data_IF_378529501364
#
_entry.id   IF_378529501364
#
_cell.length_a   1.000
_cell.length_b   1.000
_cell.length_c   1.000
_cell.angle_alpha   90.00
_cell.angle_beta   90.00
_cell.angle_gamma   90.00
#
_symmetry.space_group_name_H-M   'P 1'
#
loop_
_entity.id
_entity.type
_entity.pdbx_description
1 polymer ?
#
# COMPACT_ATOMS: atom_id res chain seq x y z
N UNK A 1 -65.41 15.64 1.14
CA UNK A 1 -64.85 15.16 -0.17
C UNK A 1 -64.17 16.01 -1.13
N UNK A 2 -62.71 16.49 -0.94
CA UNK A 2 -61.79 17.01 -1.67
C UNK A 2 -60.24 16.50 -2.20
N UNK A 3 -59.89 15.90 -3.69
CA UNK A 3 -58.74 15.37 -3.31
C UNK A 3 -57.90 16.74 -3.57
N UNK A 4 -56.91 16.26 -2.89
CA UNK A 4 -55.42 16.63 -2.65
C UNK A 4 -54.74 16.14 -3.89
N UNK A 5 -54.57 17.20 -4.78
CA UNK A 5 -53.88 17.21 -6.11
C UNK A 5 -52.06 17.41 -5.30
N UNK A 6 -50.97 16.85 -5.56
CA UNK A 6 -49.48 16.86 -5.25
C UNK A 6 -49.33 17.50 -6.42
N UNK A 7 -48.82 18.84 -6.33
CA UNK A 7 -48.30 19.73 -7.17
C UNK A 7 -46.84 18.76 -7.34
N UNK A 8 -46.40 18.69 -8.32
CA UNK A 8 -44.82 18.16 -8.80
C UNK A 8 -43.94 19.71 -8.44
N UNK A 9 -42.72 19.52 -8.08
CA UNK A 9 -42.27 20.58 -8.04
C UNK A 9 -41.39 21.16 -10.07
N UNK A 10 -40.83 22.38 -10.22
CA UNK A 10 -40.61 22.56 -11.49
C UNK A 10 -38.93 21.33 -11.73
N UNK A 11 -39.20 21.10 -12.80
CA UNK A 11 -38.04 20.73 -13.60
C UNK A 11 -36.92 21.88 -14.02
N UNK A 12 -36.05 22.07 -12.78
CA UNK A 12 -35.00 23.12 -13.45
C UNK A 12 -34.35 23.26 -14.29
N UNK A 13 -34.17 23.23 -15.31
CA UNK A 13 -33.41 23.07 -16.43
C UNK A 13 -31.90 22.98 -16.33
N UNK A 14 -31.12 22.30 -16.31
CA UNK A 14 -29.93 22.19 -16.50
C UNK A 14 -29.47 22.95 -17.73
N UNK A 15 -29.30 24.21 -17.58
CA UNK A 15 -28.59 24.98 -18.33
C UNK A 15 -27.14 24.19 -18.20
N UNK A 16 -26.71 23.26 -19.59
CA UNK A 16 -25.59 23.38 -20.01
C UNK A 16 -24.48 24.45 -19.63
N UNK A 17 -23.14 24.30 -19.09
CA UNK A 17 -22.51 25.59 -19.02
C UNK A 17 -21.66 25.64 -21.05
N UNK A 18 -21.52 26.75 -21.08
CA UNK A 18 -21.17 26.49 -22.43
C UNK A 18 -19.12 26.20 -22.00
N UNK A 19 -19.13 25.22 -23.45
CA UNK A 19 -17.64 24.76 -23.16
C UNK A 19 -16.77 26.08 -23.41
N UNK A 20 -16.48 26.42 -22.54
CA UNK A 20 -15.31 27.45 -22.64
C UNK A 20 -14.37 26.58 -21.35
N UNK A 21 -12.68 26.63 -21.74
CA UNK A 21 -12.11 25.91 -21.13
C UNK A 21 -11.65 26.39 -19.78
N UNK A 22 -12.47 25.66 -18.76
CA UNK A 22 -12.30 26.18 -17.39
C UNK A 22 -10.95 25.29 -16.95
N UNK A 23 -9.84 25.83 -16.46
CA UNK A 23 -8.73 25.12 -15.84
C UNK A 23 -8.77 25.12 -14.92
N UNK A 24 -9.12 23.62 -14.24
CA UNK A 24 -9.32 23.33 -13.36
C UNK A 24 -8.35 23.77 -12.47
N UNK A 25 -8.92 24.83 -11.21
CA UNK A 25 -8.19 25.59 -10.65
C UNK A 25 -8.16 24.45 -9.36
N UNK A 26 -7.12 23.82 -9.18
CA UNK A 26 -7.01 22.90 -7.76
C UNK A 26 -5.63 23.86 -7.21
N UNK A 27 -5.97 23.65 -6.02
CA UNK A 27 -4.80 24.35 -5.15
C UNK A 27 -3.35 23.88 -5.46
N UNK A 28 -2.39 24.90 -5.74
CA UNK A 28 -1.27 24.54 -5.37
C UNK A 28 -0.68 23.46 -4.52
N UNK A 29 -1.19 23.91 -3.17
CA UNK A 29 -0.97 23.25 -2.16
C UNK A 29 -0.82 21.62 -2.20
N UNK A 30 -2.04 21.33 -2.99
CA UNK A 30 -2.26 19.79 -3.20
C UNK A 30 -1.08 19.40 -3.72
N UNK A 31 -0.27 19.89 -4.68
CA UNK A 31 0.75 19.35 -5.13
C UNK A 31 2.03 18.91 -4.42
N UNK A 32 1.92 19.92 -2.87
CA UNK A 32 2.98 19.90 -2.33
C UNK A 32 2.60 18.62 -1.18
N UNK A 33 1.25 18.34 -1.13
CA UNK A 33 0.68 16.91 -0.19
C UNK A 33 0.62 15.75 -0.94
N UNK A 34 0.59 15.86 -2.37
CA UNK A 34 1.24 14.60 -3.28
C UNK A 34 2.74 14.51 -2.98
N UNK A 35 3.49 15.66 -3.14
CA UNK A 35 4.39 14.87 -2.95
C UNK A 35 5.20 14.78 -1.63
N UNK A 36 4.48 15.73 -0.78
CA UNK A 36 4.90 14.78 0.43
C UNK A 36 4.40 13.21 0.43
N UNK A 37 3.18 13.19 -0.09
CA UNK A 37 2.63 11.46 -0.27
C UNK A 37 3.75 10.70 -0.97
N UNK A 38 4.70 11.35 -2.16
CA UNK A 38 5.37 10.61 -3.14
C UNK A 38 6.77 10.18 -2.13
N UNK A 39 7.14 11.63 -1.30
CA UNK A 39 8.41 11.24 -0.03
C UNK A 39 7.85 10.41 1.13
N UNK A 40 6.79 9.87 1.50
CA UNK A 40 6.40 9.33 2.45
C UNK A 40 6.56 7.81 1.64
N UNK A 41 5.88 7.60 0.52
CA UNK A 41 5.50 6.39 0.08
C UNK A 41 7.31 5.43 -0.37
N UNK A 42 8.11 6.71 -0.96
CA UNK A 42 9.36 6.35 -1.71
C UNK A 42 10.27 5.44 -0.52
N UNK A 43 10.21 6.48 0.63
CA UNK A 43 10.87 5.79 1.93
C UNK A 43 10.48 3.93 2.35
N UNK A 44 9.00 3.63 1.99
CA UNK A 44 8.39 2.63 2.26
C UNK A 44 8.90 1.29 1.47
N UNK A 45 8.82 2.02 0.30
CA UNK A 45 9.96 1.38 -1.22
C UNK A 45 11.58 1.03 -0.56
N UNK A 46 11.81 1.40 0.17
CA UNK A 46 13.36 1.32 0.63
C UNK A 46 13.16 -0.33 1.07
N UNK A 47 12.45 -0.79 1.33
CA UNK A 47 13.20 -1.81 2.35
C UNK A 47 13.22 -2.96 1.59
N UNK A 48 12.79 -3.08 0.28
CA UNK A 48 12.66 -4.45 -0.50
C UNK A 48 14.42 -4.46 -0.61
N UNK A 49 15.36 -3.45 -1.33
CA UNK A 49 16.36 -3.56 -1.86
C UNK A 49 17.88 -3.71 0.08
N UNK A 50 17.14 -3.28 0.60
CA UNK A 50 17.85 -3.13 1.85
C UNK A 50 17.62 -4.78 2.97
N UNK A 51 16.84 -5.43 2.77
CA UNK A 51 17.25 -6.78 3.10
C UNK A 51 18.39 -7.41 3.14
N UNK A 52 19.21 -7.70 2.18
CA UNK A 52 20.29 -8.32 2.40
C UNK A 52 21.28 -7.68 2.65
N UNK A 53 20.95 -6.29 2.59
CA UNK A 53 22.41 -5.55 3.21
C UNK A 53 22.47 -5.58 4.53
N UNK A 54 21.12 -5.34 5.12
CA UNK A 54 21.10 -5.25 6.31
C UNK A 54 21.42 -6.86 7.05
N UNK A 55 20.98 -7.89 6.25
CA UNK A 55 21.28 -9.28 6.82
C UNK A 55 22.74 -8.92 6.57
N UNK A 56 23.26 -8.79 5.83
CA UNK A 56 24.72 -9.39 5.84
C UNK A 56 25.97 -8.11 7.39
N UNK A 57 24.81 -6.77 7.38
CA UNK A 57 25.30 -5.80 8.25
C UNK A 57 25.08 -6.27 9.75
N UNK A 58 24.47 -7.08 9.97
CA UNK A 58 23.65 -7.25 11.43
C UNK A 58 24.00 -8.89 11.78
N UNK A 59 24.51 -9.64 11.04
CA UNK A 59 24.65 -11.40 10.40
C UNK A 59 23.49 -12.25 10.99
N UNK A 60 21.85 -11.50 10.29
CA UNK A 60 21.05 -11.74 10.32
C UNK A 60 20.27 -13.43 9.96
N UNK A 61 19.47 -13.85 11.00
CA UNK A 61 18.87 -15.33 9.72
C UNK A 61 17.89 -14.66 9.09
N UNK A 62 17.25 -16.26 8.55
CA UNK A 62 15.77 -15.61 7.59
C UNK A 62 14.73 -15.22 8.33
N UNK A 63 14.86 -15.58 9.50
CA UNK A 63 13.44 -15.45 10.42
C UNK A 63 13.52 -14.33 10.47
N UNK A 64 14.96 -13.55 11.31
CA UNK A 64 15.11 -11.98 11.75
C UNK A 64 14.72 -11.11 10.60
N UNK A 65 15.29 -11.57 9.18
CA UNK A 65 14.65 -10.93 7.96
C UNK A 65 13.13 -10.66 8.17
N UNK A 66 12.55 -11.90 8.43
CA UNK A 66 10.99 -12.13 8.14
C UNK A 66 10.02 -11.27 9.20
N UNK A 67 11.26 -10.72 10.50
CA UNK A 67 10.73 -9.98 11.84
C UNK A 67 11.07 -8.17 11.19
N UNK A 68 11.82 -7.97 10.32
CA UNK A 68 11.80 -6.58 9.83
C UNK A 68 10.36 -6.45 9.06
N UNK A 69 10.01 -7.74 7.98
CA UNK A 69 8.70 -7.56 6.70
C UNK A 69 7.71 -7.40 8.42
N UNK A 70 7.59 -8.36 9.16
CA UNK A 70 6.27 -8.44 10.42
C UNK A 70 6.74 -7.00 11.09
N UNK A 71 7.79 -6.41 11.68
CA UNK A 71 6.93 -4.94 11.94
C UNK A 71 6.85 -4.29 11.65
N UNK A 72 7.71 -3.79 10.67
CA UNK A 72 7.13 -2.45 9.15
C UNK A 72 5.23 -2.97 9.07
N UNK A 73 5.16 -4.69 9.03
CA UNK A 73 3.33 -4.45 8.47
C UNK A 73 2.97 -4.01 9.32
N UNK A 74 2.98 -4.37 10.79
CA UNK A 74 2.29 -4.53 12.14
C UNK A 74 1.96 -2.64 12.55
N UNK A 75 3.35 -2.21 12.34
CA UNK A 75 3.05 -0.78 12.66
C UNK A 75 2.53 -0.04 11.54
N UNK A 76 2.29 -0.41 10.03
CA UNK A 76 1.50 0.53 9.46
C UNK A 76 0.02 -0.37 9.23
N UNK A 77 -0.48 -1.54 9.85
CA UNK A 77 -1.48 -2.06 9.74
C UNK A 77 -2.60 -1.45 10.79
N UNK A 78 -1.77 -1.49 12.16
CA UNK A 78 -2.29 -1.59 13.11
C UNK A 78 -2.60 0.28 13.90
N UNK A 79 -1.57 0.84 13.17
CA UNK A 79 -1.67 2.35 13.39
C UNK A 79 -2.31 3.54 12.73
N UNK A 80 -2.28 3.11 11.29
CA UNK A 80 -3.47 3.99 10.59
C UNK A 80 -4.72 4.71 10.78
N UNK A 81 -5.64 3.54 11.46
CA UNK A 81 -7.02 3.63 12.15
C UNK A 81 -6.76 4.09 13.69
N UNK A 82 -5.65 4.02 14.07
CA UNK A 82 -4.91 5.00 15.61
C UNK A 82 -5.31 6.03 15.34
N UNK A 83 -4.35 6.67 14.52
CA UNK A 83 -4.40 8.07 13.75
C UNK A 83 -5.22 8.40 13.15
N UNK A 84 -6.44 7.95 12.36
CA UNK A 84 -7.12 8.33 11.78
C UNK A 84 -8.36 9.04 13.07
N UNK A 85 -8.77 8.21 14.24
CA UNK A 85 -9.36 8.74 15.50
C UNK A 85 -8.59 9.70 16.07
N UNK A 86 -7.15 9.23 16.08
CA UNK A 86 -7.01 10.74 16.90
C UNK A 86 -6.99 12.01 16.25
N UNK A 87 -6.69 12.01 15.09
CA UNK A 87 -6.35 13.19 14.26
C UNK A 87 -7.80 13.89 13.69
N UNK A 88 -9.25 13.08 13.94
CA UNK A 88 -10.80 13.09 14.05
C UNK A 88 -10.78 13.69 15.44
N UNK A 89 -10.46 13.76 16.11
CA UNK A 89 -10.67 14.12 17.53
C UNK A 89 -10.04 15.23 18.07
N UNK A 90 -8.68 15.43 17.87
CA UNK A 90 -7.87 16.78 18.13
C UNK A 90 -7.38 17.79 16.81
N UNK A 91 -7.96 17.00 15.70
CA UNK A 91 -7.71 18.48 14.63
C UNK A 91 -5.93 18.51 14.36
N UNK A 92 -4.75 17.65 14.30
CA UNK A 92 -4.07 17.67 14.07
C UNK A 92 -3.36 17.54 12.62
N UNK A 93 -3.18 19.00 12.36
CA UNK A 93 -2.68 19.33 10.67
C UNK A 93 -1.36 19.04 10.37
N UNK A 94 -0.62 19.38 11.72
CA UNK A 94 0.79 19.33 11.33
C UNK A 94 1.29 17.86 11.08
N UNK A 95 0.68 16.66 10.93
CA UNK A 95 0.88 15.46 10.90
C UNK A 95 0.80 15.70 9.49
N UNK A 96 0.83 16.30 8.18
CA UNK A 96 0.65 16.99 7.12
C UNK A 96 2.74 16.70 6.37
N UNK A 97 3.28 17.52 7.49
CA UNK A 97 4.35 17.45 7.42
C UNK A 97 5.60 16.94 8.05
N UNK A 98 5.21 17.06 9.46
CA UNK A 98 6.15 16.38 10.51
C UNK A 98 5.73 14.64 10.20
N UNK A 99 5.02 13.99 10.17
CA UNK A 99 4.51 12.54 9.96
C UNK A 99 5.76 11.76 8.71
N UNK A 100 5.55 12.97 7.70
CA UNK A 100 6.59 11.90 6.34
C UNK A 100 8.00 12.58 6.59
N UNK A 101 8.55 13.44 7.22
CA UNK A 101 9.64 14.39 7.51
C UNK A 101 10.50 12.88 8.59
N UNK A 102 9.29 12.15 9.85
CA UNK A 102 9.49 11.41 10.59
C UNK A 102 9.87 10.09 9.78
N UNK A 103 9.37 9.96 9.01
CA UNK A 103 9.14 8.45 8.27
C UNK A 103 10.52 8.28 7.25
N UNK A 104 11.08 10.20 7.06
CA UNK A 104 12.15 10.10 6.01
C UNK A 104 13.43 10.38 6.55
N UNK A 105 13.64 11.20 8.13
CA UNK A 105 14.69 10.83 9.02
C UNK A 105 14.60 9.40 9.24
N UNK A 106 14.29 8.54 10.00
CA UNK A 106 14.06 7.66 10.76
C UNK A 106 14.29 6.03 9.59
N UNK A 107 13.91 6.14 8.49
CA UNK A 107 14.37 5.23 7.05
C UNK A 107 15.13 5.93 6.74
N UNK A 108 15.93 6.97 6.25
CA UNK A 108 17.30 7.22 5.83
C UNK A 108 18.31 6.98 6.60
N UNK A 109 18.18 7.17 8.10
CA UNK A 109 19.45 6.82 8.87
C UNK A 109 19.94 5.47 9.19
N UNK A 110 19.20 4.65 8.61
CA UNK A 110 19.10 2.89 8.74
C UNK A 110 20.54 2.67 8.22
N UNK A 111 21.09 3.61 7.66
CA UNK A 111 23.09 3.34 7.27
C UNK A 111 23.64 2.89 8.04
N UNK A 112 23.41 3.92 9.01
CA UNK A 112 24.23 4.87 9.99
C UNK A 112 24.12 3.60 11.45
N UNK A 113 23.12 3.41 11.53
CA UNK A 113 22.56 2.90 12.74
C UNK A 113 23.43 1.46 13.20
N UNK A 114 24.06 1.39 14.31
CA UNK A 114 25.01 0.86 14.45
C UNK A 114 24.82 -1.00 15.41
N UNK A 115 23.32 -0.81 15.83
CA UNK A 115 22.79 -2.21 15.99
C UNK A 115 21.28 -2.47 15.69
N UNK A 116 20.97 -3.83 15.08
CA UNK A 116 19.38 -4.55 14.70
C UNK A 116 18.25 -4.04 15.91
N UNK A 117 18.56 -3.90 17.04
CA UNK A 117 17.53 -3.69 17.90
C UNK A 117 17.37 -1.94 17.46
N UNK A 118 18.00 -1.44 17.64
CA UNK A 118 17.51 0.14 16.79
C UNK A 118 17.58 0.43 15.54
N UNK A 119 17.67 -0.60 14.75
CA UNK A 119 17.27 -0.38 13.35
C UNK A 119 15.85 -0.74 13.08
N UNK A 120 15.20 -1.69 14.27
CA UNK A 120 14.04 -2.22 14.22
C UNK A 120 12.70 -1.17 14.65
N UNK A 121 13.58 -0.58 15.98
CA UNK A 121 13.06 0.84 16.14
C UNK A 121 12.71 1.87 15.45
N UNK A 122 14.21 2.60 14.76
CA UNK A 122 13.59 3.33 13.55
C UNK A 122 12.88 2.93 12.59
N UNK A 123 12.78 1.60 11.87
CA UNK A 123 11.56 1.19 10.95
C UNK A 123 10.30 1.17 11.57
N UNK A 124 10.13 0.89 12.60
CA UNK A 124 8.48 0.83 13.78
C UNK A 124 8.29 2.02 13.70
N UNK A 125 9.07 3.22 14.01
CA UNK A 125 8.78 4.77 14.29
C UNK A 125 8.63 5.66 13.31
N UNK A 126 9.21 4.89 12.31
CA UNK A 126 9.23 5.50 10.65
C UNK A 126 8.03 4.94 9.71
N UNK A 127 7.60 4.09 10.18
CA UNK A 127 6.41 3.57 9.83
C UNK A 127 4.92 3.18 10.55
N UNK A 128 5.15 4.39 11.54
CA UNK A 128 4.32 4.78 12.21
C UNK A 128 4.03 6.50 11.79
N UNK A 129 5.24 7.16 11.37
CA UNK A 129 5.03 8.45 10.91
C UNK A 129 4.33 8.20 9.59
N UNK A 130 4.55 7.11 8.56
CA UNK A 130 4.16 6.91 7.36
C UNK A 130 2.32 6.60 7.66
N UNK A 131 2.22 6.07 8.68
CA UNK A 131 0.50 5.68 8.99
C UNK A 131 0.05 7.01 9.25
N UNK A 132 0.64 7.82 10.43
CA UNK A 132 0.31 8.71 10.76
C UNK A 132 -0.16 10.20 9.50
N UNK A 133 0.60 9.79 8.17
CA UNK A 133 0.02 10.75 6.79
C UNK A 133 -1.06 10.65 6.46
N UNK A 134 -1.02 8.87 5.99
CA UNK A 134 -1.92 8.89 4.98
C UNK A 134 -3.67 9.44 5.52
N UNK A 135 -3.99 8.90 6.54
CA UNK A 135 -5.10 9.54 6.92
C UNK A 135 -5.77 10.93 6.88
N UNK A 136 -4.67 11.98 7.31
CA UNK A 136 -4.70 13.13 7.28
C UNK A 136 -4.69 13.99 5.74
N UNK A 137 -3.82 13.30 4.82
CA UNK A 137 -3.34 13.45 3.31
C UNK A 137 -5.02 13.00 2.72
N UNK A 138 -5.46 11.88 2.81
CA UNK A 138 -6.43 12.00 1.96
C UNK A 138 -7.77 12.46 2.90
N UNK A 139 -7.39 12.96 4.18
CA UNK A 139 -8.96 13.95 4.48
C UNK A 139 -8.87 15.53 3.89
N UNK A 140 -7.58 15.87 3.95
CA UNK A 140 -7.84 17.51 3.30
C UNK A 140 -7.70 17.76 1.87
N UNK A 141 -7.25 16.49 1.09
CA UNK A 141 -7.11 16.78 -0.46
C UNK A 141 -8.39 17.08 -0.84
N UNK A 142 -9.37 16.57 -0.86
CA UNK A 142 -11.08 16.80 -1.36
C UNK A 142 -11.03 18.46 -1.11
N UNK A 143 -10.74 19.15 0.43
CA UNK A 143 -10.92 20.93 0.73
C UNK A 143 -9.81 21.25 -0.39
N UNK A 144 -8.35 20.62 -0.71
CA UNK A 144 -7.48 21.16 -1.74
C UNK A 144 -8.18 20.86 -3.28
N UNK A 145 -8.72 20.84 -3.92
CA UNK A 145 -9.16 19.88 -4.77
C UNK A 145 -10.32 20.98 -5.75
N UNK A 146 -10.58 22.46 -4.84
CA UNK A 146 -11.72 22.85 -5.38
C UNK A 146 -12.85 22.42 -5.78
N UNK A 147 -13.42 22.38 -6.88
CA UNK A 147 -15.23 21.66 -7.04
C UNK A 147 -14.99 20.38 -7.85
N UNK A 148 -13.34 19.65 -7.69
CA UNK A 148 -13.34 18.55 -8.55
C UNK A 148 -12.14 17.69 -7.07
N UNK A 149 -12.66 17.08 -6.30
CA UNK A 149 -12.22 16.13 -4.92
C UNK A 149 -11.96 14.46 -5.76
N UNK A 150 -12.29 14.04 -6.92
CA UNK A 150 -11.97 13.17 -7.37
C UNK A 150 -10.38 12.91 -8.29
N UNK A 151 -10.29 14.55 -8.96
CA UNK A 151 -9.20 14.83 -9.44
C UNK A 151 -8.17 14.71 -8.56
N UNK A 152 -8.14 15.34 -7.22
CA UNK A 152 -7.48 15.53 -6.56
C UNK A 152 -7.17 14.49 -6.14
N UNK A 153 -8.16 13.31 -5.21
CA UNK A 153 -7.57 12.15 -4.71
C UNK A 153 -6.67 11.28 -6.08
N UNK A 154 -7.24 11.85 -6.93
CA UNK A 154 -6.31 11.27 -7.96
C UNK A 154 -5.00 11.34 -8.13
N UNK A 155 -4.50 12.37 -8.05
CA UNK A 155 -2.94 13.43 -7.99
C UNK A 155 -2.47 13.06 -6.45
N UNK A 156 -3.16 12.87 -5.38
CA UNK A 156 -2.69 12.26 -4.02
C UNK A 156 -2.33 11.15 -4.27
N UNK A 157 -2.92 9.57 -4.38
CA UNK A 157 -3.22 8.67 -4.65
C UNK A 157 -1.86 8.65 -5.78
N UNK A 158 -1.59 9.27 -6.64
CA UNK A 158 -0.56 8.50 -7.83
C UNK A 158 0.82 9.37 -7.36
N UNK A 159 0.55 10.64 -6.32
CA UNK A 159 1.50 10.56 -5.80
C UNK A 159 2.54 9.69 -5.18
N UNK A 160 2.03 8.68 -4.00
CA UNK A 160 2.09 7.79 -3.21
C UNK A 160 2.36 6.32 -4.33
N UNK A 161 1.74 6.57 -5.19
CA UNK A 161 2.02 4.88 -5.46
C UNK A 161 3.42 5.34 -6.51
N UNK A 162 3.41 6.26 -6.81
CA UNK A 162 4.77 6.60 -7.83
C UNK A 162 6.25 6.66 -6.84
N UNK A 163 5.85 6.76 -5.72
CA UNK A 163 6.63 7.35 -4.86
C UNK A 163 7.37 6.30 -4.23
N UNK A 164 6.44 4.63 -4.09
CA UNK A 164 6.33 3.19 -3.38
C UNK A 164 6.82 2.51 -4.58
N UNK A 165 6.80 3.02 -5.65
CA UNK A 165 6.99 2.32 -7.06
C UNK A 165 8.65 2.63 -7.13
N UNK A 166 8.66 3.99 -6.82
CA UNK A 166 10.18 4.44 -7.29
C UNK A 166 11.12 3.97 -6.22
N UNK A 167 10.94 3.84 -5.44
CA UNK A 167 11.88 3.72 -3.79
C UNK A 167 12.37 2.60 -4.14
N UNK A 168 12.55 1.40 -4.52
CA UNK A 168 13.34 0.62 -4.52
C UNK A 168 14.38 0.51 -5.75
N UNK A 169 14.51 0.72 -6.97
CA UNK A 169 15.51 1.79 -8.07
C UNK A 169 16.61 3.18 -6.76
N UNK A 170 15.36 3.86 -6.59
CA UNK A 170 16.30 4.82 -5.86
C UNK A 170 17.47 4.47 -4.87
N UNK A 171 16.82 3.83 -4.15
CA UNK A 171 18.00 3.63 -2.97
C UNK A 171 18.92 2.36 -3.60
N UNK A 172 18.36 1.83 -4.28
CA UNK A 172 19.20 0.65 -4.61
C UNK A 172 20.69 1.44 -5.87
N UNK A 173 20.40 2.24 -6.90
CA UNK A 173 20.90 3.02 -7.62
C UNK A 173 21.91 3.90 -6.34
N UNK A 174 21.08 4.67 -5.60
CA UNK A 174 22.19 5.29 -4.90
C UNK A 174 22.95 4.82 -3.40
N UNK A 175 22.74 3.71 -2.84
CA UNK A 175 23.84 3.11 -2.17
C UNK A 175 24.95 2.70 -3.05
N UNK A 176 24.56 1.97 -4.91
CA UNK A 176 25.80 1.51 -5.25
C UNK A 176 26.87 2.48 -5.91
N UNK A 177 25.96 4.16 -5.68
CA UNK A 177 26.80 5.21 -6.41
C UNK A 177 27.54 5.66 -4.90
N UNK A 178 27.10 5.78 -3.88
CA UNK A 178 27.78 6.27 -2.69
C UNK A 178 27.65 5.74 -1.53
N UNK A 179 27.14 4.53 -1.52
CA UNK A 179 27.62 3.58 -0.23
C UNK A 179 26.13 3.90 0.59
N UNK A 180 26.28 2.83 1.37
CA UNK A 180 25.10 2.41 2.42
C UNK A 180 25.14 3.33 3.55
N UNK A 181 26.16 3.78 4.40
CA UNK A 181 26.62 5.16 5.10
C UNK A 181 26.04 6.71 4.75
N UNK A 182 26.01 6.97 3.52
CA UNK A 182 25.25 8.14 3.00
C UNK A 182 23.81 8.30 2.86
N UNK A 183 23.20 6.83 3.21
CA UNK A 183 21.63 7.05 3.40
C UNK A 183 21.19 8.39 4.05
N UNK A 184 21.44 8.73 4.84
CA UNK A 184 20.99 9.91 5.45
C UNK A 184 20.43 11.20 4.90
N UNK A 185 21.56 11.53 4.24
CA UNK A 185 21.60 12.41 2.65
C UNK A 185 19.77 12.35 2.36
N UNK A 186 19.16 11.56 1.91
CA UNK A 186 18.19 10.97 1.38
C UNK A 186 16.55 11.42 2.18
N UNK A 187 17.45 11.95 3.64
CA UNK A 187 16.34 13.10 4.32
C UNK A 187 16.20 13.77 4.01
N UNK A 188 16.95 14.46 2.99
CA UNK A 188 16.69 16.15 2.46
C UNK A 188 15.89 16.39 1.66
N UNK A 189 15.70 15.87 0.71
CA UNK A 189 14.26 16.56 -0.42
C UNK A 189 12.85 15.98 0.23
N UNK A 190 12.66 15.17 1.37
CA UNK A 190 11.44 15.36 2.32
C UNK A 190 11.15 16.04 3.01
N UNK A 191 12.32 16.67 3.61
CA UNK A 191 13.10 17.56 4.66
C UNK A 191 12.23 18.86 3.93
N UNK A 192 12.77 19.55 2.85
CA UNK A 192 12.19 20.28 1.95
C UNK A 192 10.89 20.74 1.68
N UNK A 193 10.15 19.24 1.26
CA UNK A 193 8.31 19.08 0.82
C UNK A 193 8.13 19.86 2.44
N UNK A 194 8.50 19.21 3.36
CA UNK A 194 7.87 19.62 4.81
C UNK A 194 8.17 20.73 5.37
N UNK A 195 9.20 21.46 4.80
CA UNK A 195 9.36 22.88 5.32
C UNK A 195 8.67 23.75 4.52
N UNK A 196 8.55 23.54 3.29
CA UNK A 196 7.72 24.00 2.32
C UNK A 196 5.89 23.56 2.76
N UNK A 197 5.45 22.63 3.24
CA UNK A 197 4.52 22.38 3.81
C UNK A 197 4.29 23.09 4.91
N UNK A 198 4.85 23.43 5.64
CA UNK A 198 4.99 24.33 7.24
C UNK A 198 4.97 25.69 6.61
N UNK A 199 5.12 26.09 5.17
CA UNK A 199 5.87 27.16 5.43
C UNK A 199 4.37 27.95 4.79
N UNK A 200 3.39 26.93 3.98
CA UNK A 200 2.55 27.18 3.13
C UNK A 200 1.30 26.64 3.43
N UNK A 201 0.93 25.98 3.94
CA UNK A 201 -0.46 25.40 4.71
C UNK A 201 -1.03 26.33 5.31
N UNK A 202 -2.33 26.83 4.80
CA UNK A 202 -3.03 26.88 5.98
C UNK A 202 -3.85 26.40 6.63
N UNK A 203 -3.56 25.79 8.16
CA UNK A 203 -3.15 24.78 8.76
C UNK A 203 -4.88 25.05 9.10
N UNK A 204 -5.42 26.54 9.37
CA UNK A 204 -6.44 26.99 10.23
C UNK A 204 -7.86 26.98 9.46
N UNK A 205 -7.63 27.09 8.24
CA UNK A 205 -8.67 27.02 7.43
C UNK A 205 -8.65 25.16 7.11
N UNK A 206 -8.31 24.50 6.89
CA UNK A 206 -8.05 23.02 7.00
C UNK A 206 -8.99 22.50 8.08
N UNK A 207 -8.50 23.05 9.54
CA UNK A 207 -9.03 22.40 10.64
C UNK A 207 -10.39 22.86 10.85
N UNK A 208 -10.64 24.04 10.08
CA UNK A 208 -12.01 24.54 10.11
C UNK A 208 -13.51 23.02 8.77
N UNK A 209 -13.06 23.34 8.28
CA UNK A 209 -13.27 22.58 7.12
C UNK A 209 -12.98 20.55 6.93
N UNK A 210 -12.74 20.29 8.35
CA UNK A 210 -12.47 18.74 8.50
C UNK A 210 -13.87 18.20 8.61
N UNK A 211 -14.35 17.31 7.72
CA UNK A 211 -15.82 16.39 8.24
C UNK A 211 -15.49 15.56 9.78
N UNK A 212 -16.75 15.80 10.93
CA UNK A 212 -16.53 15.18 11.63
C UNK A 212 -15.82 13.26 11.17
N UNK A 213 -15.72 12.39 11.62
CA UNK A 213 -15.37 11.13 11.87
C UNK A 213 -16.67 10.76 11.79
N UNK A 214 -16.60 10.04 11.04
CA UNK A 214 -17.71 8.60 11.01
C UNK A 214 -17.28 7.58 12.17
N UNK A 215 -18.37 7.92 12.57
CA UNK A 215 -18.58 6.70 14.18
C UNK A 215 -18.37 5.12 13.48
N UNK A 216 -17.19 4.48 13.59
CA UNK A 216 -17.01 3.12 12.89
C UNK A 216 -17.87 2.40 14.38
N UNK A 217 -18.02 1.15 13.81
CA UNK A 217 -18.74 0.46 14.91
C UNK A 217 -18.63 -0.95 14.16
N UNK A 218 -18.25 -2.25 14.92
CA UNK A 218 -17.82 -3.40 14.83
C UNK A 218 -19.04 -4.49 14.46
N UNK A 219 -19.82 -3.74 15.43
CA UNK A 219 -21.34 -4.44 15.81
C UNK A 219 -22.45 -4.76 14.57
N UNK A 220 -21.97 -3.96 13.34
CA UNK A 220 -22.90 -3.89 12.39
C UNK A 220 -22.25 -4.48 11.30
N UNK A 221 -21.15 -4.94 10.97
CA UNK A 221 -19.92 -5.73 10.25
C UNK A 221 -20.18 -6.66 10.24
N UNK A 222 -20.66 -7.92 10.88
CA UNK A 222 -20.99 -9.04 11.18
C UNK A 222 -22.04 -9.60 11.32
N UNK A 223 -23.46 -8.74 11.26
CA UNK A 223 -24.38 -8.92 11.79
C UNK A 223 -25.06 -10.14 10.62
N UNK A 224 -25.15 -9.89 9.84
CA UNK A 224 -25.76 -10.63 8.51
C UNK A 224 -24.33 -12.10 8.57
N UNK A 225 -24.97 -13.17 8.47
CA UNK A 225 -24.61 -14.61 8.39
C UNK A 225 -23.77 -14.72 7.40
N UNK A 226 -24.42 -14.12 6.01
CA UNK A 226 -23.81 -14.38 4.59
C UNK A 226 -23.04 -13.76 4.16
N UNK A 227 -22.98 -11.88 4.79
CA UNK A 227 -21.99 -11.22 4.73
C UNK A 227 -20.88 -11.44 5.31
N UNK A 228 -21.07 -11.91 6.61
CA UNK A 228 -19.48 -11.76 7.57
C UNK A 228 -18.58 -13.14 6.55
N UNK A 229 -19.79 -14.32 5.84
CA UNK A 229 -19.09 -15.34 5.37
C UNK A 229 -18.11 -14.49 4.17
N UNK A 230 -19.05 -14.13 3.44
CA UNK A 230 -18.40 -13.25 2.10
C UNK A 230 -16.86 -12.24 2.72
N UNK A 231 -16.99 -11.75 3.77
CA UNK A 231 -16.03 -10.69 4.18
C UNK A 231 -14.51 -11.55 4.76
N UNK A 232 -15.55 -12.59 5.11
CA UNK A 232 -14.56 -13.83 6.05
C UNK A 232 -13.05 -14.15 5.16
N UNK A 233 -14.39 -14.98 3.70
CA UNK A 233 -13.43 -15.55 2.82
C UNK A 233 -12.31 -14.35 1.56
N UNK A 234 -13.13 -12.89 1.59
CA UNK A 234 -12.09 -12.05 1.29
C UNK A 234 -10.89 -11.83 1.83
N UNK A 235 -11.03 -11.59 3.07
CA UNK A 235 -9.87 -11.85 4.27
C UNK A 235 -8.79 -12.75 3.59
N UNK A 236 -9.20 -13.77 4.02
CA UNK A 236 -8.48 -15.01 3.15
C UNK A 236 -7.48 -15.28 2.29
N UNK A 237 -8.91 -14.49 1.30
CA UNK A 237 -8.19 -14.55 -0.02
C UNK A 237 -7.05 -13.25 -0.38
N UNK A 238 -7.25 -12.09 0.43
CA UNK A 238 -6.17 -10.97 0.90
C UNK A 238 -4.72 -11.62 1.61
N UNK A 239 -5.17 -12.01 2.66
CA UNK A 239 -3.82 -12.26 3.31
C UNK A 239 -3.35 -13.19 1.92
N UNK A 240 -4.00 -14.69 1.45
CA UNK A 240 -3.03 -15.16 0.62
C UNK A 240 -2.45 -14.88 0.07
N UNK A 241 -3.05 -13.60 -0.78
CA UNK A 241 -2.08 -12.68 -1.91
C UNK A 241 -1.10 -11.85 -1.43
N UNK A 242 -1.56 -11.54 -0.08
CA UNK A 242 -0.36 -10.65 0.63
C UNK A 242 0.99 -11.58 1.24
N UNK A 243 0.54 -12.95 1.72
CA UNK A 243 1.58 -13.53 2.09
C UNK A 243 2.69 -13.52 0.53
N UNK A 244 1.88 -14.12 -0.50
CA UNK A 244 2.66 -14.33 -1.23
C UNK A 244 3.66 -12.99 -2.09
N UNK A 245 2.83 -11.84 -1.72
CA UNK A 245 3.71 -10.97 -2.20
C UNK A 245 5.01 -10.17 -0.94
N UNK A 246 4.53 -10.02 0.05
CA UNK A 246 5.13 -10.00 1.10
C UNK A 246 6.35 -10.92 0.94
N UNK A 247 6.20 -12.24 0.67
CA UNK A 247 7.79 -13.06 0.87
C UNK A 247 8.77 -12.33 -0.53
N UNK A 248 7.80 -12.57 -1.54
CA UNK A 248 8.93 -11.65 -2.70
C UNK A 248 9.14 -10.76 -2.13
N UNK A 249 8.88 -9.65 -1.60
CA UNK A 249 9.45 -8.82 -1.04
C UNK A 249 10.43 -8.57 -0.41
N UNK A 250 10.43 -9.93 0.95
CA UNK A 250 11.55 -9.69 1.93
C UNK A 250 12.21 -11.02 1.73
N UNK A 251 12.23 -11.78 0.83
CA UNK A 251 12.62 -13.23 0.50
C UNK A 251 13.60 -13.34 -0.90
N UNK A 252 13.33 -12.49 -1.61
CA UNK A 252 13.55 -12.48 -3.32
C UNK A 252 14.85 -11.64 -3.22
N UNK A 253 14.89 -10.67 -2.81
CA UNK A 253 16.07 -9.59 -2.72
C UNK A 253 17.25 -10.53 -1.95
N UNK A 254 17.37 -11.17 -0.87
CA UNK A 254 17.99 -11.98 -0.04
C UNK A 254 18.41 -13.40 -1.42
N UNK A 255 17.95 -13.52 -2.12
CA UNK A 255 18.18 -14.67 -2.99
C UNK A 255 18.80 -14.43 -4.01
N UNK A 256 18.43 -13.09 -4.88
CA UNK A 256 19.06 -12.90 -5.63
C UNK A 256 20.71 -11.89 -5.51
N UNK A 257 20.95 -11.44 -4.06
CA UNK A 257 21.91 -11.26 -3.50
C UNK A 257 23.21 -12.13 -3.14
N UNK A 258 22.48 -13.55 -2.98
CA UNK A 258 23.13 -14.92 -2.95
C UNK A 258 23.66 -15.23 -4.09
N UNK A 259 22.59 -14.94 -5.53
CA UNK A 259 22.97 -15.50 -6.57
C UNK A 259 24.36 -14.15 -7.28
N UNK A 260 24.84 -13.11 -5.80
CA UNK A 260 25.71 -12.43 -6.32
C UNK A 260 25.10 -11.21 -7.50
N UNK A 261 23.74 -10.78 -7.34
CA UNK A 261 23.29 -10.21 -8.75
C UNK A 261 23.60 -8.73 -7.85
N UNK A 262 23.82 -7.80 -8.62
CA UNK A 262 23.65 -6.32 -8.45
C UNK A 262 22.68 -6.11 -7.34
N UNK A 263 22.78 -4.70 -6.56
CA UNK A 263 21.76 -4.28 -5.58
C UNK A 263 21.16 -3.68 -6.99
N UNK A 264 21.41 -2.94 -7.95
CA UNK A 264 20.93 -2.13 -9.16
C UNK A 264 19.67 -2.92 -9.82
N UNK A 265 20.20 -4.53 -10.09
CA UNK A 265 19.05 -5.37 -10.63
C UNK A 265 18.02 -5.88 -9.80
N UNK A 266 18.19 -5.46 -8.70
CA UNK A 266 17.12 -5.91 -7.18
C UNK A 266 16.45 -4.51 -7.35
N UNK A 267 16.82 -3.69 -7.58
CA UNK A 267 16.22 -2.29 -7.42
C UNK A 267 15.43 -2.12 -8.50
N UNK A 268 15.48 -2.64 -9.99
CA UNK A 268 14.72 -2.28 -10.91
C UNK A 268 13.73 -3.44 -11.26
N UNK A 269 13.91 -4.44 -10.73
CA UNK A 269 13.37 -5.75 -10.70
C UNK A 269 11.95 -5.25 -9.81
N UNK A 270 11.93 -4.75 -8.78
CA UNK A 270 10.95 -4.17 -7.95
C UNK A 270 10.40 -2.89 -8.38
N UNK A 271 10.80 -2.49 -8.90
CA UNK A 271 10.40 -0.90 -9.25
C UNK A 271 9.55 -1.31 -10.70
N UNK A 272 10.13 -1.62 -12.03
CA UNK A 272 8.83 -2.47 -13.05
C UNK A 272 7.63 -3.38 -12.34
N UNK A 273 8.37 -4.27 -11.03
CA UNK A 273 6.88 -4.98 -10.41
C UNK A 273 6.30 -3.93 -10.12
N UNK A 274 6.34 -3.32 -9.58
CA UNK A 274 5.17 -2.10 -8.59
C UNK A 274 4.76 -1.31 -9.67
N UNK A 275 5.57 -0.48 -10.16
CA UNK A 275 5.08 -0.04 -11.62
C UNK A 275 3.92 -0.40 -12.29
N UNK A 276 4.31 -1.63 -12.69
CA UNK A 276 3.18 -1.98 -13.85
C UNK A 276 2.03 -2.96 -12.67
N UNK A 277 2.24 -3.41 -11.78
CA UNK A 277 1.08 -4.06 -10.88
C UNK A 277 0.16 -2.08 -10.51
N UNK A 278 0.46 -1.13 -10.10
CA UNK A 278 0.01 -0.15 -10.08
C UNK A 278 -0.98 0.41 -11.28
N UNK A 279 -0.28 0.65 -12.65
CA UNK A 279 -0.87 0.54 -13.86
C UNK A 279 -1.94 -0.50 -14.24
N UNK A 280 -1.34 -1.62 -14.12
CA UNK A 280 -2.59 -3.07 -14.48
C UNK A 280 -3.65 -2.96 -13.90
N UNK A 281 -3.40 -2.19 -12.23
CA UNK A 281 -4.45 -2.43 -11.22
C UNK A 281 -5.93 -1.40 -11.70
N UNK A 282 -5.64 -0.06 -11.78
CA UNK A 282 -6.58 0.86 -12.84
C UNK A 282 -6.86 0.18 -13.81
N UNK A 283 -6.65 -0.65 -14.64
CA UNK A 283 -7.02 -1.10 -15.82
C UNK A 283 -7.89 -2.13 -15.91
N UNK A 284 -7.92 -3.29 -15.36
CA UNK A 284 -8.21 -4.31 -14.21
C UNK A 284 -10.01 -4.17 -13.72
N UNK A 285 -9.56 -3.21 -12.92
CA UNK A 285 -10.89 -2.12 -12.28
C UNK A 285 -11.86 -1.81 -13.20
N UNK A 286 -10.86 -1.61 -14.28
CA UNK A 286 -11.96 -0.58 -15.30
C UNK A 286 -13.01 -2.54 -16.21
N UNK A 287 -11.87 -2.91 -16.58
CA UNK A 287 -12.79 -4.59 -17.39
C UNK A 287 -13.41 -5.09 -16.20
N UNK A 288 -13.08 -4.77 -14.66
CA UNK A 288 -14.56 -5.61 -14.09
C UNK A 288 -15.83 -5.82 -14.01
N UNK A 289 -16.37 -4.15 -14.53
CA UNK A 289 -17.77 -4.06 -15.18
C UNK A 289 -18.28 -4.92 -16.59
N UNK A 290 -17.00 -5.48 -16.99
CA UNK A 290 -17.57 -6.39 -17.92
C UNK A 290 -17.40 -7.70 -17.63
N UNK A 291 -15.92 -8.20 -16.55
CA UNK A 291 -15.85 -9.72 -16.68
C UNK A 291 -16.25 -9.99 -15.51
N UNK A 292 -16.86 -9.18 -14.88
CA UNK A 292 -17.03 -9.61 -13.10
C UNK A 292 -16.09 -9.41 -12.59
N UNK A 293 -15.60 -8.92 -10.91
CA UNK A 293 -14.95 -8.78 -9.58
C UNK A 293 -14.55 -10.45 -9.73
N UNK A 294 -14.88 -11.32 -9.41
CA UNK A 294 -14.74 -12.35 -8.71
C UNK A 294 -13.78 -13.44 -9.90
N UNK A 295 -14.09 -13.48 -11.01
CA UNK A 295 -13.24 -14.02 -12.30
C UNK A 295 -11.99 -13.31 -12.10
N UNK A 296 -11.89 -12.07 -11.81
CA UNK A 296 -10.86 -11.45 -12.22
C UNK A 296 -9.94 -11.61 -10.49
N UNK A 297 -10.85 -12.14 -9.37
CA UNK A 297 -9.68 -12.35 -8.42
C UNK A 297 -9.24 -13.46 -8.37
N UNK A 298 -10.15 -14.33 -9.04
CA UNK A 298 -9.84 -16.00 -9.54
C UNK A 298 -8.50 -16.12 -10.35
N UNK A 299 -8.32 -15.21 -11.22
CA UNK A 299 -7.22 -15.35 -12.32
C UNK A 299 -5.91 -15.00 -11.37
N UNK A 300 -5.92 -13.73 -10.37
CA UNK A 300 -5.29 -13.36 -9.60
C UNK A 300 -4.79 -14.16 -8.45
N UNK A 301 -5.57 -14.78 -8.03
CA UNK A 301 -5.53 -16.39 -6.78
C UNK A 301 -4.50 -17.00 -8.12
N UNK A 302 -5.40 -17.75 -9.37
CA UNK A 302 -4.77 -19.17 -10.00
C UNK A 302 -3.85 -18.96 -10.99
N UNK A 303 -3.84 -17.92 -11.44
CA UNK A 303 -2.19 -17.88 -12.30
C UNK A 303 -1.27 -16.98 -11.38
N UNK A 304 -1.51 -15.76 -10.46
CA UNK A 304 -0.75 -15.87 -9.28
C UNK A 304 1.10 -16.23 -8.98
N UNK A 305 0.18 -17.70 -8.62
CA UNK A 305 0.65 -18.95 -7.82
C UNK A 305 1.97 -19.38 -8.87
N UNK A 306 1.39 -20.02 -10.11
CA UNK A 306 2.09 -20.64 -11.56
C UNK A 306 2.93 -19.82 -12.07
N UNK A 307 3.01 -18.58 -12.06
CA UNK A 307 4.07 -17.35 -12.62
C UNK A 307 4.96 -17.09 -11.28
N UNK A 308 4.45 -16.98 -9.93
CA UNK A 308 5.44 -16.83 -8.87
C UNK A 308 6.06 -17.94 -8.93
N UNK A 309 6.05 -19.15 -8.68
CA UNK A 309 6.62 -20.45 -8.54
C UNK A 309 7.37 -20.71 -9.98
N UNK A 310 6.97 -20.85 -11.20
CA UNK A 310 8.08 -20.90 -12.57
C UNK A 310 9.01 -19.41 -12.67
N UNK A 311 8.58 -18.41 -12.30
CA UNK A 311 9.58 -17.47 -11.49
C UNK A 311 10.40 -17.66 -10.76
N UNK A 312 10.74 -18.50 -9.92
CA UNK A 312 11.96 -18.73 -9.25
C UNK A 312 12.31 -20.17 -9.58
N UNK A 313 11.64 -21.05 -10.22
CA UNK A 313 12.29 -22.13 -11.20
C UNK A 313 13.08 -21.94 -12.28
N UNK A 314 13.09 -20.36 -12.52
CA UNK A 314 13.56 -19.82 -13.87
C UNK A 314 14.79 -18.62 -13.74
N UNK A 315 14.59 -18.54 -12.39
CA UNK A 315 15.87 -17.58 -12.09
C UNK A 315 17.33 -17.95 -11.92
N UNK A 316 17.86 -17.45 -12.04
CA UNK A 316 18.24 -16.07 -12.24
C UNK A 316 17.95 -15.76 -13.72
N UNK A 317 17.85 -16.26 -14.81
CA UNK A 317 17.19 -15.62 -15.93
C UNK A 317 16.46 -15.43 -16.12
N UNK A 318 16.41 -14.54 -17.82
CA UNK A 318 15.44 -13.45 -18.42
C UNK A 318 13.96 -14.07 -18.03
N UNK A 319 13.91 -15.25 -18.75
CA UNK A 319 12.35 -16.08 -18.43
C UNK A 319 11.97 -15.96 -16.66
N UNK A 320 12.90 -15.91 -15.52
CA UNK A 320 12.42 -16.08 -14.37
C UNK A 320 12.12 -14.63 -14.19
N UNK A 321 12.96 -13.61 -14.25
CA UNK A 321 13.04 -12.14 -13.86
C UNK A 321 11.83 -11.61 -13.95
N UNK A 322 10.96 -12.11 -15.84
CA UNK A 322 9.77 -11.70 -16.50
C UNK A 322 8.32 -12.40 -16.03
N UNK A 323 8.53 -13.76 -15.63
CA UNK A 323 7.61 -14.21 -14.68
C UNK A 323 7.30 -14.22 -13.32
N UNK A 324 8.63 -13.50 -13.09
CA UNK A 324 8.59 -12.73 -11.31
C UNK A 324 7.77 -11.31 -11.48
N UNK A 325 8.14 -10.44 -12.22
CA UNK A 325 7.20 -9.30 -12.41
C UNK A 325 5.95 -9.43 -12.73
N UNK A 326 5.53 -10.67 -13.72
CA UNK A 326 3.98 -10.71 -14.03
C UNK A 326 3.21 -11.23 -12.51
N UNK A 327 4.29 -11.81 -11.90
CA UNK A 327 3.36 -12.69 -10.80
C UNK A 327 3.24 -11.51 -9.76
N UNK A 328 4.29 -10.88 -9.47
CA UNK A 328 3.95 -9.64 -8.69
C UNK A 328 3.04 -8.70 -8.92
N UNK A 329 2.45 -8.39 -10.78
CA UNK A 329 1.38 -7.79 -11.48
C UNK A 329 0.35 -8.38 -11.18
N UNK A 330 0.13 -9.88 -11.24
CA UNK A 330 -0.85 -10.29 -10.95
C UNK A 330 -1.60 -10.59 -9.39
N UNK A 331 -0.59 -11.04 -8.99
CA UNK A 331 -1.00 -11.11 -7.09
C UNK A 331 -1.91 -9.62 -6.43
N UNK A 332 -1.32 -8.63 -6.94
CA UNK A 332 -1.48 -7.34 -6.84
C UNK A 332 -2.48 -6.60 -7.37
N UNK A 333 -2.92 -6.71 -8.67
CA UNK A 333 -4.06 -6.19 -9.11
C UNK A 333 -5.10 -6.10 -9.05
N UNK A 334 -5.76 -7.43 -8.24
CA UNK A 334 -7.25 -7.50 -7.57
C UNK A 334 -7.28 -6.64 -6.13
N UNK A 335 -6.65 -6.16 -5.75
CA UNK A 335 -6.83 -5.33 -4.52
C UNK A 335 -7.73 -4.53 -4.76
N UNK A 336 -7.79 -3.42 -5.48
CA UNK A 336 -9.28 -2.51 -5.46
C UNK A 336 -10.33 -3.34 -5.50
N UNK A 337 -10.28 -4.58 -5.84
CA UNK A 337 -11.66 -5.71 -6.79
C UNK A 337 -12.40 -5.86 -4.84
N UNK A 338 -11.44 -6.87 -4.44
CA UNK A 338 -11.46 -6.94 -3.11
C UNK A 338 -12.35 -5.98 -2.09
N UNK A 339 -11.10 -4.85 -2.01
CA UNK A 339 -11.66 -3.75 -1.27
C UNK A 339 -13.62 -3.28 -1.96
N UNK A 340 -13.65 -3.37 -2.67
CA UNK A 340 -14.60 -2.80 -3.03
C UNK A 340 -15.85 -3.87 -3.25
N UNK A 341 -15.55 -5.24 -3.48
CA UNK A 341 -16.47 -6.46 -2.57
C UNK A 341 -16.64 -6.25 -0.88
N UNK A 342 -15.67 -6.31 -0.29
CA UNK A 342 -15.60 -6.00 1.06
C UNK A 342 -16.50 -4.83 1.17
N UNK A 343 -16.92 -3.54 0.80
CA UNK A 343 -17.08 -2.59 1.38
C UNK A 343 -18.80 -2.86 0.75
N UNK A 344 -18.92 -4.06 -0.22
CA UNK A 344 -20.26 -4.06 -0.28
C UNK A 344 -21.50 -5.22 0.20
N UNK A 345 -20.38 -5.63 1.52
CA UNK A 345 -20.79 -6.73 2.03
C UNK A 345 -20.87 -6.18 3.73
N UNK A 346 -20.67 -5.01 4.01
CA UNK A 346 -20.38 -4.21 4.92
C UNK A 346 -21.22 -3.87 5.94
N UNK A 347 -22.29 -3.34 5.28
CA UNK A 347 -24.04 -2.70 5.74
C UNK A 347 -23.17 -1.25 5.61
N UNK A 348 -23.26 -0.81 7.12
CA UNK A 348 -23.17 0.16 7.37
C UNK A 348 -21.75 1.00 7.82
N UNK A 349 -20.94 0.11 7.64
CA UNK A 349 -19.39 -0.01 8.24
C UNK A 349 -18.60 -0.34 6.54
N UNK A 350 -18.24 0.21 5.71
CA UNK A 350 -17.50 0.18 4.35
C UNK A 350 -15.92 0.62 4.72
N UNK A 351 -15.76 1.63 5.66
CA UNK A 351 -14.33 1.75 6.11
C UNK A 351 -14.05 0.60 6.38
N UNK A 352 -14.52 0.50 7.67
CA UNK A 352 -14.01 -0.65 8.60
C UNK A 352 -13.44 -2.16 7.39
N UNK A 353 -15.12 -2.85 6.81
CA UNK A 353 -14.16 -3.69 5.40
C UNK A 353 -13.26 -3.50 4.83
N UNK A 354 -12.59 -1.97 4.11
CA UNK A 354 -11.70 -2.02 3.72
C UNK A 354 -10.65 -2.18 4.54
N UNK A 355 -10.61 -1.52 5.77
CA UNK A 355 -9.46 -2.00 7.02
C UNK A 355 -9.46 -3.11 7.40
N UNK A 356 -10.10 -4.51 7.17
CA UNK A 356 -9.90 -5.64 7.27
C UNK A 356 -9.17 -6.34 5.92
N UNK A 357 -9.65 -5.59 4.61
CA UNK A 357 -8.95 -6.34 3.76
C UNK A 357 -7.44 -5.58 3.96
N UNK A 358 -7.28 -4.20 3.44
CA UNK A 358 -5.64 -3.58 3.83
C UNK A 358 -4.89 -3.62 4.85
N UNK A 359 -5.45 -3.76 6.15
CA UNK A 359 -4.85 -3.39 7.64
C UNK A 359 -4.56 -4.90 8.00
N UNK A 360 -5.77 -5.70 8.06
CA UNK A 360 -5.68 -6.78 9.13
C UNK A 360 -5.15 -8.15 8.23
N UNK A 361 -5.53 -8.00 7.19
CA UNK A 361 -4.55 -9.15 6.01
C UNK A 361 -3.08 -9.09 5.78
N UNK A 362 -3.10 -7.56 5.72
CA UNK A 362 -1.77 -7.24 5.94
C UNK A 362 -0.35 -7.23 7.19
N UNK A 363 -1.11 -7.05 8.08
CA UNK A 363 -0.77 -7.39 9.43
C UNK A 363 -0.54 -9.02 9.61
N UNK A 364 -1.36 -9.87 9.29
CA UNK A 364 -1.65 -11.35 9.34
C UNK A 364 -0.33 -11.61 8.26
N UNK A 365 -0.25 -11.19 7.41
CA UNK A 365 0.92 -12.00 6.48
C UNK A 365 2.27 -11.67 6.65
N UNK A 366 2.13 -10.19 7.74
CA UNK A 366 3.62 -9.56 8.07
C UNK A 366 3.92 -10.92 9.07
N UNK A 367 3.36 -11.39 9.73
CA UNK A 367 3.08 -12.13 10.96
C UNK A 367 3.67 -13.82 10.45
N UNK A 368 3.41 -14.08 9.12
CA UNK A 368 3.62 -14.94 8.64
C UNK A 368 5.04 -15.43 8.20
N UNK A 369 6.24 -14.05 8.05
CA UNK A 369 7.57 -13.75 7.49
C UNK A 369 7.94 -14.59 8.33
N UNK A 370 8.05 -14.60 9.71
CA UNK A 370 8.84 -15.13 10.69
C UNK A 370 8.93 -16.52 10.63
N UNK A 371 7.95 -17.38 10.12
CA UNK A 371 8.39 -18.85 10.15
C UNK A 371 8.20 -18.99 8.86
N UNK A 372 7.95 -18.55 8.19
CA UNK A 372 8.31 -18.66 6.46
C UNK A 372 9.81 -18.45 6.57
N UNK A 373 10.58 -17.57 6.99
CA UNK A 373 11.82 -17.25 7.10
C UNK A 373 12.94 -18.89 8.16
N UNK A 374 11.53 -19.31 8.81
CA UNK A 374 12.27 -19.89 9.28
C UNK A 374 12.22 -21.81 8.90
N UNK A 375 11.33 -21.85 7.69
CA UNK A 375 11.37 -22.81 7.10
C UNK A 375 12.40 -22.79 5.87
N UNK A 376 12.96 -21.29 5.16
CA UNK A 376 14.11 -21.24 4.43
C UNK A 376 15.01 -21.62 4.84
N UNK A 377 15.46 -21.37 6.74
CA UNK A 377 16.74 -21.88 7.33
C UNK A 377 16.54 -23.09 7.41
N UNK A 378 15.52 -24.18 7.17
CA UNK A 378 15.51 -25.68 7.19
C UNK A 378 15.57 -26.27 5.74
N UNK A 379 14.77 -25.65 4.93
CA UNK A 379 14.63 -26.05 3.40
C UNK A 379 15.76 -25.47 2.63
N UNK A 380 16.15 -24.69 3.03
CA UNK A 380 16.94 -23.25 2.07
C UNK A 380 15.64 -22.64 1.16
N UNK A 381 16.40 -21.40 1.00
CA UNK A 381 15.62 -20.08 0.06
C UNK A 381 15.02 -20.49 -0.77
N UNK A 382 14.97 -21.17 -2.10
CA UNK A 382 14.79 -21.73 -3.33
C UNK A 382 13.46 -22.97 -2.41
N UNK A 383 13.60 -24.23 -1.91
CA UNK A 383 12.33 -24.75 -1.65
C UNK A 383 11.16 -23.57 -0.58
N UNK A 384 11.82 -22.62 -0.10
CA UNK A 384 10.80 -21.68 0.83
C UNK A 384 10.12 -20.46 0.27
N UNK A 385 10.62 -20.36 -0.87
CA UNK A 385 10.24 -19.19 -2.46
C UNK A 385 8.87 -20.19 -2.77
N UNK A 386 9.32 -21.39 -3.17
CA UNK A 386 8.22 -21.97 -3.88
C UNK A 386 7.08 -22.26 -3.14
N UNK A 387 7.13 -22.41 -2.06
CA UNK A 387 6.24 -22.59 -0.59
C UNK A 387 5.46 -20.85 -0.89
N UNK A 388 6.29 -19.81 -0.48
CA UNK A 388 5.40 -18.80 -0.66
C UNK A 388 4.63 -18.82 -2.07
N UNK A 389 5.33 -18.87 -3.16
CA UNK A 389 4.54 -18.30 -4.26
C UNK A 389 3.23 -19.36 -5.10
N UNK A 390 3.60 -20.71 -4.09
CA UNK A 390 2.19 -21.31 -4.22
C UNK A 390 1.23 -21.32 -3.39
N UNK A 391 1.48 -20.43 -2.39
CA UNK A 391 0.72 -19.55 -0.96
C UNK A 391 -0.91 -19.04 -1.51
N UNK A 392 -1.23 -18.71 -2.40
CA UNK A 392 -2.05 -18.11 -2.86
C UNK A 392 -3.17 -19.11 -3.39
N UNK A 393 -2.71 -20.42 -3.81
CA UNK A 393 -3.58 -21.53 -4.33
C UNK A 393 -4.87 -22.02 -2.99
N UNK A 394 -4.19 -21.85 -1.84
CA UNK A 394 -5.25 -22.49 -0.96
C UNK A 394 -6.02 -21.15 -0.81
N UNK A 395 -6.38 -20.09 -1.41
CA UNK A 395 -7.28 -19.74 -1.64
C UNK A 395 -8.57 -19.95 -2.85
N UNK A 396 -8.41 -20.69 -3.52
CA UNK A 396 -8.61 -20.74 -5.01
C UNK A 396 -10.69 -21.32 -4.63
N UNK A 397 -10.70 -22.50 -3.65
CA UNK A 397 -12.04 -22.79 -3.27
C UNK A 397 -12.81 -21.53 -2.50
N UNK A 398 -12.03 -20.54 -1.76
CA UNK A 398 -12.88 -19.52 -1.58
C UNK A 398 -12.98 -18.40 -2.13
N UNK A 399 -12.24 -18.35 -3.84
CA UNK A 399 -12.87 -17.69 -4.53
C UNK A 399 -13.64 -18.04 -5.56
N UNK A 400 -13.79 -19.67 -5.37
CA UNK A 400 -14.82 -20.31 -5.94
C UNK A 400 -16.30 -20.24 -5.64
N UNK A 401 -16.30 -20.00 -4.16
CA UNK A 401 -17.33 -19.60 -3.18
C UNK A 401 -17.84 -17.94 -2.90
N UNK A 402 -17.09 -17.29 -3.91
CA UNK A 402 -17.39 -15.60 -3.84
C UNK A 402 -18.92 -15.58 -4.61
N UNK A 403 -20.04 -14.82 -4.22
CA UNK A 403 -20.68 -14.12 -5.17
C UNK A 403 -20.51 -14.20 -6.34
N UNK A 404 -21.29 -14.20 -7.73
CA UNK A 404 -21.50 -13.59 -8.92
C UNK A 404 -21.48 -12.48 -8.94
N UNK A 405 -21.29 -11.61 -8.53
CA UNK A 405 -21.72 -9.98 -8.53
C UNK A 405 -21.11 -9.48 -10.33
#
# INVERSE_FOLDING_TARGET
>A
MIPHTRGHPPEHALRAPGAAGTLIAVSPILFLVAAAHFFNDIYMGFFTPLFPIVMEKFGLTLSMVGAISMVTALASALSQPLFGMLFDRFGVTASLYLAPLLTAILVSFVGVIPSYPLFLAALFLGCLGSAAFHPKGASVTPTLSGSHPEIGMAIFSAGGNLGFAAGPAVIAFFISAWGFHSTPVLAVPAALVAGALFLLLPARELKARTAPAVRVTWKGLFANREDRAVLLRLVFINFCLTVAVRGLGTFLPVYMAKLSMPLTSIGVLFTVMLALGAAISVFVSSLSRRTGKRVLVLISVAAGAPLAVGGYLFFPGAAGSILIVLAGTVLTFSNPLLILMAQRHSGDSPAMASSLIMGFSWGLAGLAMVPLGGIGELIGLPGMMVIVGAFPLLAVLSCLRLPRG
#
